data_IF_520631977511
#
_entry.id   IF_520631977511
#
_cell.length_a   1.000
_cell.length_b   1.000
_cell.length_c   1.000
_cell.angle_alpha   90.00
_cell.angle_beta   90.00
_cell.angle_gamma   90.00
#
_symmetry.space_group_name_H-M   'P 1'
#
loop_
_entity.id
_entity.type
_entity.pdbx_description
1 polymer ?
#
# COMPACT_ATOMS: atom_id res chain seq x y z
N UNK A 1 -14.77 23.92 -40.07
CA UNK A 1 -14.37 23.07 -40.97
C UNK A 1 -13.37 23.30 -41.73
N UNK A 2 -12.19 22.83 -41.84
CA UNK A 2 -10.78 23.20 -42.37
C UNK A 2 -11.41 23.63 -44.77
N UNK A 3 -10.94 24.43 -44.69
CA UNK A 3 -10.78 24.91 -46.35
C UNK A 3 -11.04 24.02 -47.04
N UNK A 4 -10.15 23.02 -46.79
CA UNK A 4 -9.74 21.69 -47.55
C UNK A 4 -10.92 20.94 -47.98
N UNK A 5 -11.37 20.64 -46.81
CA UNK A 5 -12.85 19.77 -46.46
C UNK A 5 -13.96 20.08 -47.59
N UNK A 6 -14.40 21.24 -46.78
CA UNK A 6 -15.20 22.44 -47.91
C UNK A 6 -15.37 21.90 -49.63
N UNK A 7 -13.86 21.92 -50.09
CA UNK A 7 -13.49 21.32 -51.63
C UNK A 7 -13.70 20.47 -51.38
N UNK A 8 -13.34 18.98 -50.78
CA UNK A 8 -13.95 17.46 -50.71
C UNK A 8 -15.25 16.98 -50.52
N UNK A 9 -16.29 18.66 -50.10
CA UNK A 9 -18.06 17.80 -50.21
C UNK A 9 -18.58 17.86 -51.62
N UNK A 10 -18.13 18.46 -52.19
CA UNK A 10 -18.62 18.32 -53.64
C UNK A 10 -17.93 17.79 -54.68
N UNK A 11 -17.07 16.69 -54.12
CA UNK A 11 -16.69 15.48 -54.99
C UNK A 11 -17.40 14.58 -55.59
N UNK A 12 -17.22 14.24 -56.78
CA UNK A 12 -18.14 12.67 -56.97
C UNK A 12 -17.92 11.90 -55.61
N UNK A 13 -18.73 10.86 -55.78
CA UNK A 13 -18.76 9.60 -54.85
C UNK A 13 -18.44 8.45 -55.81
N UNK A 14 -17.12 8.26 -56.60
CA UNK A 14 -16.98 7.62 -57.22
C UNK A 14 -15.90 6.51 -56.61
N UNK A 15 -15.01 6.80 -55.79
CA UNK A 15 -13.76 5.68 -54.98
C UNK A 15 -14.71 4.70 -54.22
N UNK A 16 -14.69 3.24 -55.08
CA UNK A 16 -14.52 2.03 -54.88
C UNK A 16 -13.15 1.78 -53.73
N UNK A 17 -14.42 1.16 -52.76
CA UNK A 17 -13.40 0.18 -51.73
C UNK A 17 -14.68 -1.09 -51.22
N UNK A 18 -13.31 -2.42 -51.50
CA UNK A 18 -13.65 -2.98 -51.17
C UNK A 18 -13.59 -3.79 -49.68
N UNK A 19 -15.16 -4.29 -49.36
CA UNK A 19 -15.04 -4.88 -48.02
C UNK A 19 -15.11 -6.00 -48.22
N UNK A 20 -14.20 -6.29 -46.69
CA UNK A 20 -13.91 -7.87 -46.06
C UNK A 20 -15.43 -8.88 -46.02
N UNK A 21 -16.24 -8.14 -46.27
CA UNK A 21 -17.84 -8.75 -46.34
C UNK A 21 -18.31 -9.02 -47.45
N UNK A 22 -17.68 -8.69 -49.09
CA UNK A 22 -17.97 -8.89 -50.62
C UNK A 22 -19.05 -8.32 -50.63
N UNK A 23 -19.53 -6.70 -50.19
CA UNK A 23 -20.41 -5.70 -50.44
C UNK A 23 -19.29 -4.66 -50.88
N UNK A 24 -19.62 -4.18 -52.32
CA UNK A 24 -19.04 -3.10 -52.47
C UNK A 24 -19.43 -1.80 -52.01
N UNK A 25 -18.80 -1.32 -51.84
CA UNK A 25 -19.00 0.05 -51.71
C UNK A 25 -18.21 1.16 -52.39
N UNK A 26 -19.04 2.34 -52.80
CA UNK A 26 -18.52 3.48 -53.36
C UNK A 26 -19.04 4.78 -52.82
N UNK A 27 -18.07 5.76 -52.98
CA UNK A 27 -18.10 6.59 -52.04
C UNK A 27 -16.59 8.04 -52.20
N UNK A 28 -16.79 9.09 -51.16
CA UNK A 28 -15.27 9.53 -51.09
C UNK A 28 -14.73 9.61 -49.72
N UNK A 29 -14.19 9.67 -49.30
CA UNK A 29 -13.26 10.34 -48.20
C UNK A 29 -12.74 11.47 -47.79
N UNK A 30 -12.99 12.29 -46.89
CA UNK A 30 -12.39 13.43 -46.11
C UNK A 30 -11.22 13.14 -45.55
N UNK A 31 -10.62 12.15 -46.04
CA UNK A 31 -9.44 11.97 -45.20
C UNK A 31 -8.22 11.18 -46.48
N UNK A 32 -8.77 11.78 -47.25
CA UNK A 32 -8.03 11.23 -48.30
C UNK A 32 -6.49 12.07 -48.90
N UNK A 33 -6.31 12.83 -48.04
CA UNK A 33 -5.25 13.72 -48.14
C UNK A 33 -5.16 14.44 -46.86
N UNK A 34 -3.97 14.24 -46.62
CA UNK A 34 -3.20 15.08 -44.74
C UNK A 34 -3.49 16.38 -44.67
N UNK A 35 -4.18 16.71 -43.40
CA UNK A 35 -4.70 17.80 -43.48
C UNK A 35 -3.52 18.53 -43.04
N UNK A 36 -3.09 19.51 -42.85
CA UNK A 36 -1.88 20.14 -42.22
C UNK A 36 -2.26 20.35 -40.79
N UNK A 37 -1.66 20.01 -39.65
CA UNK A 37 -2.21 20.50 -38.57
C UNK A 37 -3.40 19.67 -37.77
N UNK A 38 -4.07 19.21 -38.27
CA UNK A 38 -5.30 18.53 -37.73
C UNK A 38 -4.70 16.61 -37.64
N UNK A 39 -4.60 16.50 -38.98
CA UNK A 39 -4.65 14.57 -39.27
C UNK A 39 -3.91 14.88 -40.06
N UNK A 40 -2.48 13.71 -39.70
CA UNK A 40 -1.20 13.31 -40.41
C UNK A 40 -1.44 12.45 -41.57
N UNK A 41 -2.25 11.13 -40.90
CA UNK A 41 -2.63 10.42 -41.90
C UNK A 41 -3.62 10.22 -42.42
N UNK A 42 -3.53 9.28 -43.91
CA UNK A 42 -4.09 9.15 -44.95
C UNK A 42 -5.54 7.85 -44.89
N UNK A 43 -6.11 8.00 -44.81
CA UNK A 43 -7.23 6.93 -44.62
C UNK A 43 -8.31 6.73 -46.23
N UNK A 44 -8.26 6.05 -46.99
CA UNK A 44 -8.79 6.44 -48.23
C UNK A 44 -10.36 5.73 -48.49
N UNK A 45 -10.09 4.59 -47.65
CA UNK A 45 -10.95 3.60 -47.48
C UNK A 45 -11.26 2.99 -46.11
N UNK A 46 -12.73 2.58 -45.57
CA UNK A 46 -13.05 2.29 -44.06
C UNK A 46 -12.19 1.56 -43.82
N UNK A 47 -11.87 0.20 -44.45
CA UNK A 47 -11.20 -0.98 -44.25
C UNK A 47 -9.71 -0.87 -43.56
N UNK A 48 -8.81 0.34 -43.85
CA UNK A 48 -7.80 1.08 -43.90
C UNK A 48 -7.56 1.02 -41.88
N UNK A 49 -8.75 1.38 -41.49
CA UNK A 49 -9.15 1.60 -40.00
C UNK A 49 -9.29 0.50 -38.99
N UNK A 50 -8.99 -0.05 -38.05
CA UNK A 50 -8.97 -0.92 -37.33
C UNK A 50 -10.54 -0.86 -37.17
N UNK A 51 -11.25 -1.91 -36.36
CA UNK A 51 -12.66 -2.08 -36.76
C UNK A 51 -13.16 -1.08 -34.79
N UNK A 52 -12.23 -1.32 -34.10
CA UNK A 52 -11.90 -0.18 -32.78
C UNK A 52 -12.21 1.30 -33.15
N UNK A 53 -11.35 1.86 -34.50
CA UNK A 53 -11.28 2.65 -34.30
C UNK A 53 -12.54 3.84 -35.38
N UNK A 54 -12.67 2.68 -35.66
CA UNK A 54 -13.79 3.44 -37.22
C UNK A 54 -15.80 3.12 -36.12
N UNK A 55 -16.41 3.77 -36.48
CA UNK A 55 -17.73 4.31 -35.91
C UNK A 55 -18.83 3.90 -37.17
N UNK A 56 -19.59 3.10 -37.34
CA UNK A 56 -20.20 3.33 -38.40
C UNK A 56 -21.75 3.84 -37.62
N UNK A 57 -21.83 5.06 -39.04
CA UNK A 57 -23.75 5.48 -38.75
C UNK A 57 -24.05 5.61 -39.88
N UNK A 58 -25.61 4.92 -39.73
CA UNK A 58 -26.40 4.71 -40.82
C UNK A 58 -27.47 5.58 -40.54
N UNK A 59 -27.81 6.89 -41.42
CA UNK A 59 -29.04 7.47 -40.92
C UNK A 59 -30.80 6.62 -41.56
N UNK A 60 -31.74 7.09 -40.25
CA UNK A 60 -32.99 6.30 -40.08
C UNK A 60 -33.35 6.74 -41.16
N UNK A 61 -33.87 6.36 -42.73
CA UNK A 61 -34.42 6.57 -43.63
C UNK A 61 -35.81 5.83 -43.72
N UNK A 62 -36.92 6.02 -43.68
CA UNK A 62 -38.04 5.17 -43.58
C UNK A 62 -38.40 4.67 -44.83
N UNK A 63 -37.66 3.21 -45.26
CA UNK A 63 -37.68 3.17 -46.34
C UNK A 63 -38.07 1.49 -46.27
N UNK A 64 -38.75 0.92 -47.29
CA UNK A 64 -39.19 -0.57 -46.95
C UNK A 64 -37.73 -1.60 -46.81
N UNK A 65 -37.71 -2.07 -46.40
CA UNK A 65 -36.80 -3.36 -45.55
C UNK A 65 -35.99 -3.56 -47.14
N UNK A 66 -37.03 -4.28 -47.97
CA UNK A 66 -35.93 -4.14 -49.38
C UNK A 66 -35.47 -3.49 -50.07
N UNK A 67 -35.83 -2.61 -50.07
CA UNK A 67 -35.26 -1.09 -50.66
C UNK A 67 -33.36 -0.96 -49.86
N UNK A 68 -33.65 -1.50 -48.44
CA UNK A 68 -32.71 -0.59 -48.04
C UNK A 68 -30.97 -2.28 -48.11
N UNK A 69 -31.46 -3.22 -48.41
CA UNK A 69 -30.94 -4.24 -48.71
C UNK A 69 -30.34 -3.68 -50.06
N UNK A 70 -31.18 -3.43 -50.98
CA UNK A 70 -30.49 -3.09 -52.49
C UNK A 70 -29.39 -1.84 -52.14
N UNK A 71 -29.62 -1.12 -51.75
CA UNK A 71 -28.93 0.43 -51.29
C UNK A 71 -28.84 1.29 -49.77
N UNK A 72 -28.06 1.36 -49.49
CA UNK A 72 -27.45 2.05 -47.56
C UNK A 72 -26.12 3.05 -47.70
N UNK A 73 -26.89 4.25 -47.66
CA UNK A 73 -26.04 5.36 -47.15
C UNK A 73 -25.43 4.89 -45.83
N UNK A 74 -23.42 5.44 -45.81
CA UNK A 74 -23.20 4.86 -44.53
C UNK A 74 -22.26 5.75 -44.44
N UNK A 75 -21.93 6.00 -43.04
CA UNK A 75 -21.05 6.90 -42.63
C UNK A 75 -19.60 6.31 -41.36
N UNK A 76 -18.43 6.64 -42.36
CA UNK A 76 -17.76 5.92 -41.15
C UNK A 76 -17.17 7.25 -40.49
N UNK A 77 -16.70 7.05 -39.27
CA UNK A 77 -15.85 8.15 -38.60
C UNK A 77 -15.13 7.48 -37.61
N UNK A 78 -13.94 8.37 -37.81
CA UNK A 78 -12.47 7.78 -37.14
C UNK A 78 -12.28 8.65 -35.83
N UNK A 79 -12.46 7.19 -34.94
CA UNK A 79 -11.71 7.51 -33.98
C UNK A 79 -10.51 7.44 -33.21
N UNK A 80 -9.55 7.09 -33.98
CA UNK A 80 -8.12 6.83 -33.55
C UNK A 80 -7.56 7.58 -32.62
N UNK A 81 -7.98 8.82 -32.69
CA UNK A 81 -6.93 10.09 -31.88
C UNK A 81 -7.85 9.79 -30.33
N UNK A 82 -9.10 9.28 -30.45
CA UNK A 82 -10.11 8.58 -28.83
C UNK A 82 -9.39 7.46 -28.70
N UNK A 83 -9.45 6.72 -28.75
CA UNK A 83 -8.74 5.20 -29.00
C UNK A 83 -7.21 5.48 -28.25
N UNK A 84 -6.47 6.35 -28.92
CA UNK A 84 -5.19 5.75 -28.21
C UNK A 84 -5.16 6.99 -27.33
N UNK A 85 -5.71 8.07 -26.75
CA UNK A 85 -5.72 8.85 -25.52
C UNK A 85 -6.38 7.96 -24.60
N UNK A 86 -7.55 7.34 -25.02
CA UNK A 86 -8.01 5.96 -23.93
C UNK A 86 -7.11 5.18 -23.83
N UNK A 87 -6.33 4.59 -24.54
CA UNK A 87 -5.58 3.29 -24.33
C UNK A 87 -4.35 4.08 -22.95
N UNK A 88 -3.67 5.20 -23.47
CA UNK A 88 -2.56 5.82 -22.52
C UNK A 88 -3.55 6.29 -21.17
N UNK A 89 -4.49 6.94 -20.99
CA UNK A 89 -4.92 6.96 -19.76
C UNK A 89 -5.79 5.10 -18.67
N UNK A 90 -6.10 4.17 -19.39
CA UNK A 90 -6.11 3.21 -19.58
C UNK A 90 -4.86 2.82 -18.41
N UNK A 91 -3.75 2.52 -19.53
CA UNK A 91 -2.73 1.47 -19.33
C UNK A 91 -1.84 2.78 -17.64
N UNK A 92 -2.09 3.97 -17.78
CA UNK A 92 -1.61 5.32 -17.09
C UNK A 92 -2.44 4.61 -15.38
N UNK A 93 -3.98 4.74 -15.28
CA UNK A 93 -4.36 4.18 -14.28
C UNK A 93 -4.22 2.53 -13.55
N UNK A 94 -3.76 1.74 -14.72
CA UNK A 94 -3.47 0.67 -14.20
C UNK A 94 -2.05 0.20 -13.43
N UNK A 95 -0.98 1.09 -13.89
CA UNK A 95 0.12 1.40 -13.55
C UNK A 95 -0.04 1.92 -12.12
N UNK A 96 -0.40 3.03 -12.45
CA UNK A 96 -0.78 4.04 -11.21
C UNK A 96 -1.40 2.98 -9.76
N UNK A 97 -2.47 2.47 -10.03
CA UNK A 97 -2.88 1.84 -8.96
C UNK A 97 -2.06 0.26 -8.46
N UNK A 98 -1.26 -0.43 -9.35
CA UNK A 98 -0.04 -1.33 -9.31
C UNK A 98 0.84 -0.69 -8.16
N UNK A 99 1.29 0.76 -8.59
CA UNK A 99 2.15 1.00 -7.48
C UNK A 99 1.03 1.96 -6.08
N UNK A 100 0.42 2.47 -6.07
CA UNK A 100 -0.12 2.49 -5.28
C UNK A 100 -0.63 1.24 -4.67
N UNK A 101 -0.97 0.29 -4.84
CA UNK A 101 -1.24 -0.82 -4.17
C UNK A 101 -0.26 -1.50 -3.55
N UNK A 102 1.20 -1.72 -4.17
CA UNK A 102 2.54 -1.95 -3.46
C UNK A 102 2.97 -1.17 -2.63
N UNK A 103 2.96 0.24 -2.60
CA UNK A 103 3.58 1.16 -1.92
C UNK A 103 2.41 0.81 -0.61
N UNK A 104 1.50 1.42 -0.73
CA UNK A 104 -0.05 0.71 0.69
C UNK A 104 0.70 -0.39 1.50
N UNK A 105 0.40 -1.57 0.60
CA UNK A 105 1.38 -2.82 1.14
C UNK A 105 2.36 -2.88 2.20
N UNK A 106 3.32 -2.27 1.76
CA UNK A 106 5.22 -1.73 2.56
C UNK A 106 4.82 -1.17 3.83
N UNK A 107 3.82 -0.16 3.58
CA UNK A 107 3.90 0.78 4.62
C UNK A 107 3.13 0.05 5.41
N UNK A 108 1.91 -0.65 5.63
CA UNK A 108 1.11 -1.18 6.22
C UNK A 108 1.77 -2.16 6.86
N UNK A 109 2.70 -3.50 6.32
CA UNK A 109 3.34 -4.28 6.41
C UNK A 109 4.56 -3.52 7.64
N UNK A 110 5.25 -2.77 7.35
CA UNK A 110 6.19 -1.97 8.33
C UNK A 110 5.73 -1.38 9.48
N UNK A 111 4.31 -0.63 8.98
CA UNK A 111 3.61 -0.58 10.77
C UNK A 111 3.60 -1.44 11.46
N UNK A 112 2.71 -2.86 11.00
CA UNK A 112 2.28 -3.65 12.02
C UNK A 112 3.61 -4.58 12.30
N UNK A 113 4.98 -4.40 11.77
CA UNK A 113 5.71 -4.98 12.38
C UNK A 113 6.40 -3.99 13.39
N UNK A 114 6.32 -3.24 13.60
CA UNK A 114 7.35 -2.02 14.48
C UNK A 114 5.83 -1.91 15.68
N UNK A 115 5.02 -1.97 14.99
CA UNK A 115 3.83 -0.98 16.54
C UNK A 115 2.86 -2.96 17.04
N UNK A 116 3.01 -3.91 16.28
CA UNK A 116 2.22 -4.75 17.57
C UNK A 116 3.92 -6.14 17.56
N UNK A 117 4.36 -6.46 16.31
CA UNK A 117 5.27 -7.54 16.35
C UNK A 117 6.58 -7.45 17.48
N UNK A 118 7.09 -6.37 17.08
CA UNK A 118 8.33 -5.89 18.02
C UNK A 118 7.46 -6.25 19.11
N UNK A 119 6.93 -5.21 19.83
CA UNK A 119 6.98 -4.35 20.98
C UNK A 119 6.71 -6.18 21.85
N UNK A 120 5.64 -7.12 21.27
CA UNK A 120 5.29 -8.87 21.70
C UNK A 120 6.38 -9.72 22.04
N UNK A 121 7.63 -9.25 20.66
CA UNK A 121 8.58 -9.84 20.81
C UNK A 121 9.85 -9.75 22.39
N UNK A 122 9.56 -8.51 22.38
CA UNK A 122 10.17 -7.61 23.37
C UNK A 122 9.73 -8.23 24.89
N UNK A 123 8.01 -7.99 25.11
CA UNK A 123 7.78 -9.04 26.16
C UNK A 123 7.76 -10.61 26.10
N UNK A 124 7.52 -11.03 25.27
CA UNK A 124 8.02 -12.82 25.75
C UNK A 124 9.80 -12.62 26.03
N UNK A 125 10.26 -12.06 25.00
CA UNK A 125 11.78 -12.12 25.89
C UNK A 125 12.03 -11.90 27.50
N UNK A 126 11.25 -10.75 27.57
CA UNK A 126 12.08 -9.93 29.05
C UNK A 126 10.96 -11.25 30.35
N UNK A 127 9.87 -11.60 29.97
CA UNK A 127 9.27 -12.60 30.64
C UNK A 127 9.96 -13.86 31.09
N UNK A 128 10.61 -14.47 29.50
CA UNK A 128 11.32 -15.63 29.93
C UNK A 128 12.31 -15.20 30.65
N UNK A 129 13.28 -14.18 30.71
CA UNK A 129 14.46 -13.35 30.75
C UNK A 129 13.88 -13.86 32.77
N UNK A 130 12.71 -13.23 33.04
CA UNK A 130 12.47 -12.89 34.85
C UNK A 130 12.11 -14.63 34.75
N UNK A 131 11.73 -15.42 34.44
CA UNK A 131 11.36 -16.93 34.54
C UNK A 131 13.32 -17.32 34.88
N UNK A 132 13.50 -17.17 33.88
CA UNK A 132 15.16 -18.09 34.23
C UNK A 132 15.62 -17.67 35.30
N UNK A 133 15.74 -16.38 35.86
CA UNK A 133 16.22 -15.62 36.67
C UNK A 133 15.18 -13.75 36.90
N UNK A 134 14.62 -13.89 38.15
CA UNK A 134 13.94 -13.23 38.80
C UNK A 134 14.78 -11.98 39.34
N UNK A 135 15.75 -11.86 39.69
CA UNK A 135 16.92 -11.13 40.28
C UNK A 135 17.12 -10.48 38.72
N UNK A 136 17.32 -11.05 37.80
CA UNK A 136 17.05 -9.92 36.14
C UNK A 136 16.16 -9.29 36.46
N UNK A 137 15.22 -9.30 36.55
CA UNK A 137 14.05 -8.38 36.56
C UNK A 137 14.07 -6.75 37.22
N UNK A 138 14.75 -6.93 38.01
CA UNK A 138 15.21 -5.29 38.82
C UNK A 138 16.33 -5.18 38.57
N UNK A 139 16.94 -5.43 37.89
CA UNK A 139 18.40 -4.87 36.79
C UNK A 139 18.07 -4.27 35.42
N UNK A 140 17.06 -5.08 34.97
CA UNK A 140 15.99 -4.57 33.62
C UNK A 140 14.96 -3.42 34.05
N UNK A 141 14.41 -3.31 35.27
CA UNK A 141 13.60 -2.23 35.48
C UNK A 141 14.61 -0.90 35.75
N UNK A 142 15.55 -1.26 36.47
CA UNK A 142 16.66 -0.16 36.89
C UNK A 142 16.82 0.52 35.96
N UNK A 143 17.50 -0.23 34.63
CA UNK A 143 18.27 0.23 33.49
C UNK A 143 17.42 0.92 32.05
N UNK A 144 15.86 0.57 32.66
CA UNK A 144 14.90 0.99 31.96
C UNK A 144 14.75 2.59 32.03
N UNK A 145 14.14 2.56 33.44
CA UNK A 145 13.79 3.79 34.34
C UNK A 145 15.28 4.61 34.01
N UNK A 146 16.13 4.07 34.37
CA UNK A 146 17.49 4.92 33.94
C UNK A 146 17.53 6.06 32.24
N UNK A 147 17.19 4.88 31.73
CA UNK A 147 17.58 4.72 30.01
C UNK A 147 15.57 6.03 29.94
N UNK A 148 14.87 5.78 30.62
CA UNK A 148 13.26 6.33 29.79
C UNK A 148 14.01 8.23 30.60
N UNK A 149 15.29 8.16 32.01
CA UNK A 149 15.08 9.57 32.17
C UNK A 149 16.49 9.95 31.08
N UNK A 150 17.26 9.54 31.08
CA UNK A 150 18.30 9.82 29.54
C UNK A 150 17.45 10.31 28.28
N UNK A 151 16.11 9.50 27.80
CA UNK A 151 15.89 10.14 26.93
C UNK A 151 14.76 10.83 26.94
N UNK A 152 14.29 11.54 28.09
CA UNK A 152 13.22 12.72 28.79
C UNK A 152 14.71 14.31 28.26
N UNK A 153 15.67 13.21 29.01
CA UNK A 153 16.94 14.53 28.82
C UNK A 153 16.84 15.28 27.54
N UNK A 154 17.47 14.20 26.56
CA UNK A 154 17.79 14.18 25.00
C UNK A 154 16.35 14.94 24.15
N UNK A 155 15.57 14.08 24.48
CA UNK A 155 14.44 14.88 23.73
C UNK A 155 13.89 16.55 23.88
N UNK A 156 13.94 16.86 25.24
CA UNK A 156 14.47 18.11 25.20
C UNK A 156 15.16 19.16 24.87
N UNK A 157 16.15 18.46 24.38
CA UNK A 157 17.62 19.10 23.71
C UNK A 157 17.58 19.04 22.46
N UNK A 158 16.17 18.06 21.53
CA UNK A 158 16.32 17.96 19.92
C UNK A 158 15.06 18.75 19.24
N UNK A 159 14.42 20.00 20.45
CA UNK A 159 12.92 20.33 19.58
C UNK A 159 13.21 21.72 19.06
N UNK A 160 14.74 21.94 18.86
CA UNK A 160 15.39 23.15 18.04
C UNK A 160 15.42 22.78 17.14
N UNK A 161 15.79 21.71 16.28
CA UNK A 161 16.74 21.35 15.38
C UNK A 161 15.81 21.24 13.97
N UNK A 162 15.48 22.72 13.18
CA UNK A 162 14.67 22.62 11.57
C UNK A 162 15.27 21.47 10.43
N UNK A 163 14.30 20.89 10.34
CA UNK A 163 14.48 19.46 8.99
C UNK A 163 14.65 20.42 7.84
N UNK A 164 15.42 19.57 6.95
CA UNK A 164 15.51 20.36 5.59
C UNK A 164 14.38 19.83 5.04
N UNK A 165 14.25 20.88 3.73
CA UNK A 165 12.95 20.83 2.95
C UNK A 165 12.51 19.57 2.60
N UNK A 166 13.72 19.27 1.74
CA UNK A 166 13.89 17.76 0.92
C UNK A 166 13.31 16.59 1.61
N UNK A 167 13.32 16.75 3.30
CA UNK A 167 13.68 15.46 4.51
C UNK A 167 12.21 15.88 4.98
N UNK A 168 11.44 16.75 4.54
CA UNK A 168 10.04 17.07 5.26
C UNK A 168 9.14 16.86 3.89
N UNK A 169 9.41 16.98 2.56
CA UNK A 169 8.71 16.61 1.57
C UNK A 169 8.30 15.09 1.30
N UNK A 170 9.76 14.34 1.85
CA UNK A 170 9.77 12.46 1.83
C UNK A 170 8.81 12.31 2.90
N UNK A 171 8.93 13.16 4.03
CA UNK A 171 8.36 12.54 5.13
C UNK A 171 6.52 12.82 4.90
N UNK A 172 6.10 13.98 3.97
CA UNK A 172 4.78 13.77 3.60
C UNK A 172 4.04 12.92 2.39
N UNK A 173 5.29 13.10 1.53
CA UNK A 173 4.80 11.96 0.62
C UNK A 173 4.81 10.06 1.04
N UNK A 174 5.91 9.71 1.77
CA UNK A 174 5.78 8.96 2.49
C UNK A 174 4.88 8.52 3.77
N UNK A 175 4.09 9.25 4.17
CA UNK A 175 4.07 9.19 5.41
C UNK A 175 4.59 8.58 6.49
N UNK A 176 6.37 8.81 6.45
CA UNK A 176 6.85 8.27 7.20
C UNK A 176 6.81 9.32 8.86
N UNK A 177 6.17 10.55 8.10
CA UNK A 177 5.98 11.57 9.83
C UNK A 177 5.34 10.47 11.01
N UNK A 178 6.12 9.80 11.44
CA UNK A 178 6.64 9.71 13.15
C UNK A 178 5.50 10.49 14.27
N UNK A 179 4.43 10.54 14.17
CA UNK A 179 3.58 11.19 15.73
C UNK A 179 4.83 11.38 16.24
N UNK A 180 5.52 12.11 16.73
CA UNK A 180 5.94 12.39 17.80
C UNK A 180 5.43 11.80 19.33
N UNK A 181 4.21 11.93 19.50
CA UNK A 181 3.07 12.17 20.23
C UNK A 181 2.99 10.92 20.81
N UNK A 182 3.53 10.04 21.82
CA UNK A 182 3.29 8.64 22.22
C UNK A 182 1.92 8.32 23.02
N UNK A 183 1.17 7.87 21.86
CA UNK A 183 0.04 7.24 22.35
C UNK A 183 0.75 6.02 23.22
N UNK A 184 0.94 5.43 24.60
CA UNK A 184 1.52 4.43 25.05
C UNK A 184 1.01 3.40 24.44
N UNK A 185 0.81 2.51 23.69
CA UNK A 185 0.94 1.15 23.07
C UNK A 185 0.10 0.60 24.33
N UNK A 186 -1.05 0.09 24.11
CA UNK A 186 -1.63 -0.73 25.65
C UNK A 186 -0.19 -1.90 25.73
N UNK A 187 0.09 -2.59 24.62
CA UNK A 187 1.67 -3.13 24.43
C UNK A 187 2.03 -3.00 25.41
N UNK A 188 2.83 -2.09 25.30
CA UNK A 188 3.93 -0.99 25.82
C UNK A 188 3.60 -1.22 27.18
N UNK A 189 2.74 -0.41 27.50
CA UNK A 189 1.85 -0.68 29.62
C UNK A 189 2.03 -1.82 29.78
N UNK A 190 1.34 -2.98 28.94
CA UNK A 190 1.70 -4.49 29.50
C UNK A 190 3.46 -4.85 29.77
N UNK A 191 4.11 -4.46 28.68
CA UNK A 191 5.96 -4.65 29.08
C UNK A 191 6.02 -4.29 30.17
N UNK A 192 5.78 -3.12 30.47
CA UNK A 192 6.56 -2.01 31.70
C UNK A 192 5.63 -2.86 33.19
N UNK A 193 4.32 -3.04 33.35
CA UNK A 193 3.64 -4.38 33.86
C UNK A 193 4.01 -5.15 34.33
N UNK A 194 4.74 -5.82 33.84
CA UNK A 194 5.28 -7.18 33.52
C UNK A 194 7.06 -6.81 34.43
N UNK A 195 7.53 -5.76 33.68
CA UNK A 195 8.70 -5.66 34.49
C UNK A 195 8.79 -5.60 35.93
N UNK A 196 7.47 -4.17 36.33
CA UNK A 196 7.56 -3.77 37.79
C UNK A 196 6.86 -4.88 38.54
N UNK A 197 6.10 -5.94 38.05
CA UNK A 197 6.01 -7.04 39.13
C UNK A 197 6.72 -8.01 39.23
N UNK A 198 7.70 -8.61 38.14
CA UNK A 198 8.71 -9.01 38.37
C UNK A 198 9.70 -8.43 39.46
N UNK A 199 10.39 -7.17 39.52
CA UNK A 199 11.21 -6.30 39.98
C UNK A 199 10.32 -6.33 41.73
N UNK A 200 9.23 -6.11 42.07
CA UNK A 200 8.40 -6.42 42.70
C UNK A 200 8.66 -7.95 43.34
N UNK A 201 8.46 -8.90 42.89
CA UNK A 201 8.50 -10.44 43.31
C UNK A 201 10.14 -10.34 43.74
N UNK A 202 11.22 -10.11 43.17
CA UNK A 202 12.11 -10.05 43.03
C UNK A 202 13.23 -9.56 44.60
N UNK A 203 11.88 -8.12 44.49
CA UNK A 203 12.23 -7.50 45.66
C UNK A 203 11.53 -8.16 46.83
N UNK A 204 10.51 -8.60 47.25
CA UNK A 204 9.59 -9.31 48.33
C UNK A 204 10.29 -10.87 48.78
N UNK A 205 10.43 -11.38 47.65
CA UNK A 205 11.47 -12.64 47.72
C UNK A 205 12.90 -12.34 48.26
N UNK A 206 13.67 -11.78 48.06
CA UNK A 206 15.16 -11.50 47.65
C UNK A 206 15.79 -12.53 46.84
N UNK A 207 17.23 -12.73 47.36
CA UNK A 207 18.30 -13.27 46.64
C UNK A 207 17.76 -14.78 47.18
N UNK A 208 17.40 -15.02 48.60
CA UNK A 208 17.25 -16.47 48.91
C UNK A 208 15.62 -16.84 48.54
N UNK A 209 15.14 -16.13 47.93
CA UNK A 209 13.94 -16.38 47.64
C UNK A 209 13.68 -16.69 46.07
N UNK A 210 14.12 -16.28 45.18
CA UNK A 210 14.79 -16.18 43.53
C UNK A 210 14.74 -17.48 43.17
N UNK A 211 15.77 -18.46 44.02
CA UNK A 211 15.42 -19.74 43.33
C UNK A 211 14.28 -20.68 43.60
N UNK A 212 13.19 -20.36 44.63
CA UNK A 212 11.93 -20.97 44.69
C UNK A 212 11.10 -20.53 43.49
N UNK A 213 11.10 -19.23 43.49
CA UNK A 213 10.18 -18.45 42.18
C UNK A 213 10.80 -18.98 41.10
N UNK A 214 11.79 -18.93 40.52
CA UNK A 214 12.60 -19.49 39.30
C UNK A 214 11.69 -20.92 39.08
N UNK A 215 11.76 -22.13 40.53
CA UNK A 215 11.57 -23.15 39.94
C UNK A 215 10.41 -23.45 40.29
N UNK A 216 9.15 -22.57 40.97
CA UNK A 216 7.93 -22.32 40.36
C UNK A 216 7.62 -21.71 39.40
N UNK A 217 7.99 -21.02 38.53
CA UNK A 217 7.42 -20.30 37.14
C UNK A 217 8.30 -21.44 36.17
N UNK A 218 8.76 -22.66 36.44
CA UNK A 218 9.50 -23.05 35.57
C UNK A 218 8.59 -24.36 35.08
N UNK A 219 7.07 -24.58 35.63
CA UNK A 219 5.99 -25.98 35.71
C UNK A 219 5.17 -25.99 34.40
N UNK A 220 5.26 -24.93 33.58
CA UNK A 220 4.32 -25.04 32.76
C UNK A 220 4.67 -24.30 31.39
N UNK A 221 4.02 -24.59 30.16
CA UNK A 221 4.34 -23.75 29.14
C UNK A 221 3.94 -22.17 28.94
N UNK A 222 3.44 -21.97 30.02
CA UNK A 222 2.98 -20.29 30.46
C UNK A 222 3.78 -20.12 32.06
N UNK A 223 3.91 -18.79 31.53
CA UNK A 223 4.43 -17.81 32.75
C UNK A 223 4.01 -18.01 33.60
N UNK A 224 2.64 -18.46 34.38
CA UNK A 224 2.42 -18.51 34.97
C UNK A 224 3.36 -19.17 36.60
N UNK A 225 2.95 -18.84 37.70
CA UNK A 225 3.55 -19.13 38.92
C UNK A 225 2.66 -20.24 39.66
N UNK A 226 2.93 -21.39 39.85
CA UNK A 226 2.40 -22.02 40.40
C UNK A 226 2.70 -21.72 42.16
N UNK A 227 1.66 -21.02 43.05
CA UNK A 227 2.43 -21.34 43.88
C UNK A 227 2.07 -22.11 45.13
N UNK A 228 1.57 -23.81 44.64
CA UNK A 228 1.63 -24.73 45.50
C UNK A 228 2.32 -25.77 44.93
N UNK A 229 3.66 -25.57 45.19
CA UNK A 229 4.63 -26.62 44.93
C UNK A 229 5.39 -27.57 45.95
N UNK A 230 5.96 -28.89 45.91
CA UNK A 230 6.31 -29.77 47.05
C UNK A 230 7.90 -28.56 47.36
N UNK A 231 7.58 -28.36 48.73
CA UNK A 231 8.52 -27.78 49.38
C UNK A 231 9.57 -28.41 49.17
N UNK A 232 11.23 -27.75 49.72
CA UNK A 232 12.59 -28.14 49.94
C UNK A 232 12.85 -27.34 51.25
N UNK A 233 13.88 -28.69 52.27
CA UNK A 233 14.24 -27.83 53.29
C UNK A 233 15.33 -27.20 53.32
N UNK A 234 15.58 -26.59 53.54
CA UNK A 234 17.29 -25.53 53.47
C UNK A 234 17.36 -25.30 54.96
N UNK A 235 18.71 -25.69 55.78
CA UNK A 235 18.91 -25.82 56.39
C UNK A 235 20.47 -24.71 56.71
N UNK A 236 19.75 -23.62 57.78
CA UNK A 236 21.15 -22.57 57.34
C UNK A 236 21.87 -22.54 58.70
N UNK A 237 23.39 -22.66 59.17
CA UNK A 237 24.03 -22.78 59.77
C UNK A 237 24.65 -21.09 60.07
N UNK A 238 24.10 -20.01 61.22
CA UNK A 238 24.52 -19.48 61.39
C UNK A 238 25.59 -18.83 62.55
N UNK A 239 26.82 -18.84 61.50
CA UNK A 239 28.26 -18.68 63.03
C UNK A 239 27.84 -17.08 63.26
N UNK A 240 28.04 -16.62 64.28
CA UNK A 240 27.93 -15.84 65.46
C UNK A 240 29.98 -15.51 65.55
N UNK A 241 30.28 -14.44 65.29
CA UNK A 241 31.26 -14.01 65.37
C UNK A 241 31.66 -13.10 66.37
#
# INVERSE_FOLDING_TARGET
MPSQVQSGLGVRWDVACDSSTGRHRVGFSLLAEAIRGQVAYVARCPESLRRSEREMYTPRLNVTAQAHEDWHIVFFFDLRPFVEKESVFSITVTVFLCFALTFASLLFTNDANHLVLYPVEAMMEKVEAIRENPLAAMKVADEEFRMEEIKRVITQKSKGRKKSRLQAFCELVMCTARNPEGELLETVVLEKTIIKLGSLLALGFGEAGAKIIAYNMHGLDSACVDAIVEGTRVECLIGVI
#
